data_IF_432199340217
#
_entry.id   IF_432199340217
#
_cell.length_a   1.000
_cell.length_b   1.000
_cell.length_c   1.000
_cell.angle_alpha   90.00
_cell.angle_beta   90.00
_cell.angle_gamma   90.00
#
_symmetry.space_group_name_H-M   'P 1'
#
loop_
_entity.id
_entity.type
_entity.pdbx_description
1 polymer ?
#
# COMPACT_ATOMS: atom_id res chain seq x y z
N UNK A 1 4.68 6.11 12.52
CA UNK A 1 4.08 5.11 11.85
C UNK A 1 4.25 4.30 12.42
N UNK A 2 3.18 3.51 12.61
CA UNK A 2 2.97 1.91 12.88
C UNK A 2 2.89 0.92 11.99
N UNK A 3 3.11 1.05 10.95
CA UNK A 3 3.77 -0.01 9.91
C UNK A 3 5.20 -0.03 9.52
N UNK A 4 5.47 -1.13 8.89
CA UNK A 4 6.94 -0.92 8.16
C UNK A 4 7.31 0.11 7.30
N UNK A 5 8.32 0.50 6.74
CA UNK A 5 8.82 1.38 5.74
C UNK A 5 10.02 0.58 4.53
N UNK A 6 10.23 -0.70 4.94
CA UNK A 6 11.40 -1.32 4.01
C UNK A 6 10.77 -3.04 3.94
N UNK A 7 10.73 -2.89 2.17
CA UNK A 7 9.81 -3.84 1.66
C UNK A 7 11.06 -4.62 1.04
N UNK A 8 10.84 -5.86 0.70
CA UNK A 8 11.37 -6.29 -0.20
C UNK A 8 11.01 -6.18 -1.60
N UNK A 9 11.00 -6.23 -2.66
CA UNK A 9 11.27 -6.47 -4.04
C UNK A 9 9.78 -7.47 -4.25
N UNK A 10 9.63 -8.54 -3.55
CA UNK A 10 8.37 -9.33 -3.63
C UNK A 10 7.16 -8.69 -2.91
N UNK A 11 7.59 -8.28 -1.80
CA UNK A 11 6.56 -7.16 -0.88
C UNK A 11 6.52 -6.33 -1.24
N UNK A 12 6.89 -5.39 -1.88
CA UNK A 12 6.21 -4.18 -3.21
C UNK A 12 5.54 -4.75 -4.50
N UNK A 13 5.92 -5.86 -4.66
CA UNK A 13 5.10 -6.33 -6.41
C UNK A 13 3.64 -6.46 -5.46
N UNK A 14 3.40 -7.47 -4.24
CA UNK A 14 2.60 -7.28 -3.63
C UNK A 14 1.28 -6.31 -3.12
N UNK A 15 1.88 -5.49 -2.62
CA UNK A 15 1.34 -4.46 -1.94
C UNK A 15 0.57 -3.33 -3.49
N UNK A 16 1.60 -2.70 -4.68
CA UNK A 16 0.91 -2.89 -5.56
C UNK A 16 -0.21 -3.61 -6.47
N UNK A 17 0.08 -5.40 -6.36
CA UNK A 17 -1.02 -5.45 -6.64
C UNK A 17 -2.42 -5.55 -5.97
N UNK A 18 -2.45 -5.38 -4.67
CA UNK A 18 -3.30 -5.61 -3.67
C UNK A 18 -4.25 -4.03 -3.45
N UNK A 19 -3.08 -3.15 -4.42
CA UNK A 19 -3.59 -1.28 -3.97
C UNK A 19 -4.59 -1.71 -5.70
N UNK A 20 -3.51 -2.24 -6.64
CA UNK A 20 -4.83 -1.95 -7.97
C UNK A 20 -6.22 -2.94 -7.64
N UNK A 21 -6.30 -4.30 -7.42
CA UNK A 21 -7.06 -5.05 -7.20
C UNK A 21 -8.36 -4.20 -5.63
N UNK A 22 -7.29 -3.47 -4.95
CA UNK A 22 -8.31 -2.55 -4.22
C UNK A 22 -9.55 -1.05 -4.97
N UNK A 23 -8.34 -1.05 -5.91
CA UNK A 23 -8.93 0.11 -6.90
C UNK A 23 -9.76 -0.08 -7.75
N UNK A 24 -9.69 -1.15 -8.00
CA UNK A 24 -10.81 -1.82 -9.38
C UNK A 24 -12.24 -2.85 -8.36
N UNK A 25 -11.38 -2.93 -7.66
CA UNK A 25 -13.13 -3.17 -6.28
C UNK A 25 -14.01 -1.81 -5.97
N UNK A 26 -14.86 -2.07 -6.36
CA UNK A 26 -16.13 -1.24 -5.59
C UNK A 26 -15.65 -0.97 -3.93
N UNK A 27 -16.57 -0.10 -3.34
CA UNK A 27 -16.84 0.29 -2.19
C UNK A 27 -16.42 -1.29 -1.33
N UNK A 28 -17.56 -2.07 -1.42
CA UNK A 28 -18.26 -3.23 -0.98
C UNK A 28 -16.54 -4.39 -0.63
N UNK A 29 -16.17 -3.93 -1.86
CA UNK A 29 -14.96 -5.00 -2.28
C UNK A 29 -13.33 -4.74 -1.45
N UNK A 30 -12.85 -3.12 -1.28
CA UNK A 30 -11.99 -3.19 -1.25
C UNK A 30 -11.68 -3.44 0.32
N UNK A 31 -12.37 -3.56 1.40
CA UNK A 31 -11.93 -3.96 2.94
C UNK A 31 -11.36 -5.39 3.07
N UNK A 32 -11.41 -6.10 2.33
CA UNK A 32 -10.62 -7.33 2.11
C UNK A 32 -8.58 -6.84 2.15
N UNK A 33 -8.54 -6.15 0.88
CA UNK A 33 -7.36 -5.89 0.20
C UNK A 33 -7.11 -5.26 0.98
N UNK A 34 -7.21 -4.34 1.47
CA UNK A 34 -6.86 -3.05 2.47
C UNK A 34 -6.76 -3.72 3.65
N UNK A 35 -7.33 -4.62 4.19
CA UNK A 35 -6.97 -5.88 5.66
C UNK A 35 -6.13 -6.70 5.25
N UNK A 36 -5.77 -7.54 3.99
CA UNK A 36 -4.22 -8.29 3.69
C UNK A 36 -3.16 -7.24 3.86
N UNK A 37 -3.46 -6.01 2.97
CA UNK A 37 -1.99 -5.11 3.05
C UNK A 37 -1.63 -5.03 4.82
N UNK A 38 -2.21 -4.84 5.62
CA UNK A 38 -1.88 -4.05 7.17
C UNK A 38 -1.73 -5.90 7.76
N UNK A 39 -2.41 -6.70 7.60
CA UNK A 39 -1.76 -8.06 8.61
C UNK A 39 -0.78 -8.52 7.68
N UNK A 40 -0.77 -8.92 6.85
CA UNK A 40 0.54 -9.82 6.41
C UNK A 40 1.72 -8.99 5.74
N UNK A 41 1.45 -7.75 5.46
CA UNK A 41 2.68 -7.17 4.68
C UNK A 41 2.79 -5.85 5.29
N UNK A 42 2.10 -5.77 6.86
CA UNK A 42 1.88 -4.22 7.73
C UNK A 42 2.33 -3.35 7.05
N UNK A 43 1.35 -3.14 5.95
CA UNK A 43 1.79 -1.97 5.03
C UNK A 43 0.30 -0.74 5.73
N UNK A 44 0.62 0.05 6.00
CA UNK A 44 -0.53 0.65 6.92
C UNK A 44 -0.81 2.18 5.87
N UNK A 45 -1.62 2.19 4.85
CA UNK A 45 -1.97 3.46 3.77
C UNK A 45 -1.63 4.85 4.72
N UNK A 46 -2.52 5.07 6.12
CA UNK A 46 -2.30 6.07 6.91
C UNK A 46 -0.85 6.25 7.48
N UNK A 47 0.00 5.78 7.16
CA UNK A 47 1.11 6.11 7.51
C UNK A 47 2.02 6.75 6.28
N UNK A 48 1.14 7.29 5.49
CA UNK A 48 1.80 7.73 4.43
C UNK A 48 1.19 8.70 2.94
N UNK A 49 -0.47 8.25 4.19
CA UNK A 49 -1.26 10.02 3.50
C UNK A 49 -2.52 10.02 4.65
N UNK A 50 -2.50 11.32 4.84
CA UNK A 50 -3.73 11.72 5.44
C UNK A 50 -5.20 11.90 4.71
N UNK A 51 -4.93 11.66 3.38
CA UNK A 51 -6.06 11.64 2.64
C UNK A 51 -6.98 10.25 2.48
N UNK A 52 -8.09 10.21 2.98
CA UNK A 52 -8.96 9.37 2.44
C UNK A 52 -9.40 8.52 1.46
N UNK A 53 -9.05 9.39 -0.06
CA UNK A 53 -9.19 9.08 -0.91
C UNK A 53 -7.85 8.56 -1.97
N UNK A 54 -8.69 7.10 -2.61
CA UNK A 54 -7.60 6.02 -3.32
C UNK A 54 -5.77 6.19 -3.04
N UNK A 55 -5.74 5.39 -2.26
CA UNK A 55 -4.10 5.26 -2.50
C UNK A 55 -3.88 4.30 -3.46
N UNK A 56 -3.37 4.32 -4.54
CA UNK A 56 -3.00 3.86 -5.51
C UNK A 56 -1.54 3.22 -5.59
N UNK A 57 -1.28 2.41 -6.65
CA UNK A 57 0.15 2.06 -7.07
C UNK A 57 1.37 3.07 -7.44
N UNK A 58 0.78 4.21 -7.90
CA UNK A 58 1.35 5.45 -8.86
C UNK A 58 1.73 6.20 -7.38
N UNK A 59 0.96 6.19 -5.89
CA UNK A 59 1.29 6.96 -4.96
C UNK A 59 2.54 5.88 -4.28
N UNK A 60 2.86 4.97 -4.50
CA UNK A 60 3.43 4.14 -4.15
C UNK A 60 5.08 4.45 -4.12
N UNK A 61 4.79 4.40 -5.43
CA UNK A 61 5.75 4.54 -6.66
C UNK A 61 6.36 5.88 -6.29
N UNK A 62 5.80 6.90 -6.19
CA UNK A 62 6.45 8.08 -5.66
C UNK A 62 7.15 8.21 -4.39
N UNK A 63 6.41 7.52 -3.15
CA UNK A 63 6.64 7.23 -2.10
C UNK A 63 8.43 6.47 -1.92
N UNK A 64 8.46 5.52 -2.77
CA UNK A 64 9.84 5.20 -3.28
C UNK A 64 11.08 5.99 -3.71
N UNK A 65 10.24 7.12 -4.73
CA UNK A 65 11.54 7.73 -5.26
C UNK A 65 11.21 8.90 -4.69
N UNK A 66 10.62 9.50 -3.45
CA UNK A 66 10.78 10.32 -2.40
C UNK A 66 12.03 9.43 -1.47
N UNK A 67 12.16 8.34 -1.10
CA UNK A 67 12.96 7.83 -0.45
C UNK A 67 11.84 7.52 1.31
N UNK A 68 10.66 7.77 1.31
CA UNK A 68 9.54 7.48 2.23
C UNK A 68 9.31 5.72 2.76
N UNK A 69 9.96 5.01 1.13
CA UNK A 69 9.26 3.52 0.99
C UNK A 69 10.93 3.47 0.17
N UNK A 70 11.56 1.98 1.71
CA UNK A 70 12.73 1.47 0.96
C UNK A 70 12.33 0.17 0.50
N UNK A 71 13.26 -0.20 -1.09
CA UNK A 71 12.97 -1.65 -1.39
C UNK A 71 14.51 -2.14 -0.91
N UNK A 72 14.19 -3.33 -0.77
CA UNK A 72 15.80 -4.18 -0.91
C UNK A 72 16.01 -5.34 -1.21
#
# INVERSE_FOLDING_TARGET
>A
MNGKNHFTQEEAFEIKKYLQSAREAGMGVQKPFIEYLRKELRFFITDFTVSRKRFTPENFDALVAEGKITIS
#
